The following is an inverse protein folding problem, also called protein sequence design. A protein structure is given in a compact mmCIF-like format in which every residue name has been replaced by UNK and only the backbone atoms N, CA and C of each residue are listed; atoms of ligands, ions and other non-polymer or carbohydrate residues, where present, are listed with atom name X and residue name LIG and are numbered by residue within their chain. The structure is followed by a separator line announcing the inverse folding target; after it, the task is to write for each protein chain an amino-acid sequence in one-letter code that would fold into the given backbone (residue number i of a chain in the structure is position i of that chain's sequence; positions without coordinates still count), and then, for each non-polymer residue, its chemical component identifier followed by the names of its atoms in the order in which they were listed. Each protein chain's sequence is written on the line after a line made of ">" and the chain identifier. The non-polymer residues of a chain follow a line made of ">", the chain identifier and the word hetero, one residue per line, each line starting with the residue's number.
data_IF_555093668745
#
_entry.id   IF_555093668745
#
_cell.length_a   1.000
_cell.length_b   1.000
_cell.length_c   1.000
_cell.angle_alpha   90.00
_cell.angle_beta   90.00
_cell.angle_gamma   90.00
#
_symmetry.space_group_name_H-M   'P 1'
#
loop_
_entity.id
_entity.type
_entity.pdbx_description
1 polymer ?
#
# COMPACT_ATOMS: atom_id res chain seq x y z
N UNK A 1 -15.40 -39.05 -37.09
CA UNK A 1 -14.36 -39.21 -36.34
C UNK A 1 -15.04 -38.45 -35.11
N UNK A 2 -15.21 -38.45 -33.72
CA UNK A 2 -15.72 -37.54 -33.27
C UNK A 2 -15.46 -36.08 -32.85
N UNK A 3 -15.76 -35.02 -32.99
CA UNK A 3 -15.29 -33.69 -32.88
C UNK A 3 -15.62 -33.67 -31.28
N UNK A 4 -14.50 -33.78 -30.77
CA UNK A 4 -14.49 -33.47 -29.64
C UNK A 4 -14.99 -31.68 -29.37
N UNK A 5 -16.12 -31.76 -28.53
CA UNK A 5 -16.41 -30.47 -28.16
C UNK A 5 -15.53 -29.96 -26.49
N UNK A 6 -14.23 -29.18 -26.98
CA UNK A 6 -13.49 -28.44 -26.07
C UNK A 6 -14.45 -27.27 -25.63
N UNK A 7 -14.45 -27.22 -24.57
CA UNK A 7 -14.97 -26.27 -23.90
C UNK A 7 -14.02 -25.43 -23.81
N UNK A 8 -14.77 -23.92 -24.42
CA UNK A 8 -13.73 -22.97 -24.64
C UNK A 8 -12.54 -22.45 -23.66
N UNK A 9 -11.17 -21.51 -24.58
CA UNK A 9 -10.19 -21.33 -22.82
C UNK A 9 -11.11 -20.31 -21.89
N UNK A 10 -11.82 -19.48 -22.85
CA UNK A 10 -12.25 -17.85 -22.17
C UNK A 10 -13.43 -18.18 -21.35
N UNK A 11 -13.76 -19.50 -21.57
CA UNK A 11 -15.06 -19.53 -20.00
C UNK A 11 -14.09 -20.36 -19.40
N UNK A 12 -12.78 -20.98 -19.37
CA UNK A 12 -12.25 -21.66 -18.17
C UNK A 12 -11.58 -20.64 -17.74
N UNK A 13 -11.34 -19.53 -18.34
CA UNK A 13 -10.32 -18.48 -17.60
C UNK A 13 -10.92 -17.36 -16.75
N UNK A 14 -12.38 -16.99 -17.36
CA UNK A 14 -13.62 -16.50 -16.63
C UNK A 14 -13.23 -16.71 -15.35
N UNK A 15 -13.44 -18.47 -15.87
CA UNK A 15 -14.22 -19.02 -13.99
C UNK A 15 -13.49 -19.19 -13.14
N UNK A 16 -12.05 -18.70 -13.64
CA UNK A 16 -10.55 -19.27 -12.64
C UNK A 16 -10.30 -17.83 -12.22
N UNK A 17 -10.44 -16.91 -13.25
CA UNK A 17 -10.33 -15.46 -12.60
C UNK A 17 -11.46 -15.03 -11.96
N UNK A 18 -12.83 -15.17 -11.66
CA UNK A 18 -13.78 -15.63 -10.67
C UNK A 18 -13.25 -15.54 -9.47
N UNK A 19 -12.36 -16.29 -9.37
CA UNK A 19 -12.13 -17.47 -8.27
C UNK A 19 -10.71 -16.92 -7.49
N UNK A 20 -9.91 -15.73 -8.08
CA UNK A 20 -8.55 -15.70 -8.33
C UNK A 20 -8.16 -15.65 -6.58
N UNK A 21 -9.12 -15.34 -5.55
CA UNK A 21 -9.03 -15.07 -4.33
C UNK A 21 -9.25 -16.36 -3.74
N UNK A 22 -10.25 -17.19 -4.23
CA UNK A 22 -10.04 -18.81 -3.15
C UNK A 22 -9.09 -19.47 -3.68
N UNK A 23 -7.82 -19.62 -3.11
CA UNK A 23 -6.81 -20.38 -3.40
C UNK A 23 -7.16 -21.95 -3.03
N UNK A 24 -8.29 -22.19 -2.38
CA UNK A 24 -8.50 -23.25 -2.39
C UNK A 24 -9.15 -24.32 -3.21
N UNK A 25 -9.97 -23.20 -3.82
CA UNK A 25 -10.53 -24.25 -5.13
C UNK A 25 -10.12 -23.73 -6.28
N UNK A 26 -8.73 -22.95 -6.38
CA UNK A 26 -8.28 -23.06 -7.35
C UNK A 26 -7.08 -23.82 -7.56
N UNK A 27 -6.51 -24.46 -5.98
CA UNK A 27 -5.83 -25.84 -5.98
C UNK A 27 -6.17 -26.98 -6.47
N UNK A 28 -8.18 -27.03 -6.49
CA UNK A 28 -9.14 -27.95 -6.39
C UNK A 28 -9.21 -28.40 -8.41
N UNK A 29 -9.26 -26.42 -9.16
CA UNK A 29 -9.76 -26.73 -10.23
C UNK A 29 -8.01 -27.04 -11.02
N UNK A 30 -7.05 -26.69 -10.85
CA UNK A 30 -5.83 -27.25 -11.39
C UNK A 30 -5.78 -28.32 -10.91
N UNK A 31 -6.73 -29.48 -10.58
CA UNK A 31 -6.55 -30.70 -10.86
C UNK A 31 -7.37 -31.63 -12.31
N UNK A 32 -8.52 -30.32 -12.96
CA UNK A 32 -9.46 -31.34 -13.78
C UNK A 32 -8.76 -31.15 -15.26
N UNK A 33 -8.11 -30.61 -15.33
CA UNK A 33 -7.49 -30.42 -16.72
C UNK A 33 -6.22 -30.11 -17.09
N UNK A 34 -5.26 -30.25 -17.98
CA UNK A 34 -4.10 -29.41 -18.26
C UNK A 34 -4.17 -27.80 -18.37
N UNK A 35 -5.45 -27.61 -19.52
CA UNK A 35 -6.10 -26.24 -19.84
C UNK A 35 -6.27 -25.26 -18.41
N UNK A 36 -7.20 -26.14 -17.23
CA UNK A 36 -7.43 -25.95 -15.99
C UNK A 36 -6.32 -25.46 -15.41
N UNK A 37 -5.39 -26.29 -15.41
CA UNK A 37 -4.13 -26.27 -14.39
C UNK A 37 -3.02 -24.82 -14.87
N UNK A 38 -3.15 -24.82 -16.10
CA UNK A 38 -2.39 -23.36 -16.76
C UNK A 38 -2.64 -22.36 -16.07
N UNK A 39 -4.36 -22.24 -16.21
CA UNK A 39 -5.14 -20.61 -15.92
C UNK A 39 -4.85 -20.87 -14.60
N UNK A 40 -5.40 -21.92 -13.58
CA UNK A 40 -5.44 -21.83 -12.17
C UNK A 40 -3.68 -21.49 -11.30
N UNK A 41 -3.02 -22.29 -12.10
CA UNK A 41 -1.51 -21.83 -11.62
C UNK A 41 -0.96 -20.35 -12.03
N UNK A 42 -1.41 -20.38 -13.12
CA UNK A 42 -0.92 -18.22 -13.13
C UNK A 42 -1.63 -17.32 -11.79
N UNK A 43 -2.86 -17.45 -11.20
CA UNK A 43 -2.97 -17.10 -10.11
C UNK A 43 -2.64 -17.69 -8.42
N UNK A 44 -2.25 -18.77 -8.61
CA UNK A 44 -1.85 -19.58 -7.51
C UNK A 44 -0.32 -19.00 -7.32
N UNK A 45 0.63 -19.46 -8.26
CA UNK A 45 2.07 -18.74 -8.56
C UNK A 45 2.47 -17.29 -8.79
N UNK A 46 1.36 -16.14 -9.02
CA UNK A 46 1.68 -15.00 -8.96
C UNK A 46 2.24 -14.69 -7.98
N UNK A 47 2.12 -14.53 -6.60
CA UNK A 47 2.83 -14.52 -5.04
C UNK A 47 3.32 -15.80 -4.50
N UNK A 48 5.16 -15.81 -4.27
CA UNK A 48 5.32 -16.84 -3.64
C UNK A 48 5.54 -16.38 -2.27
N UNK A 49 5.54 -16.90 -1.17
CA UNK A 49 6.18 -16.52 -0.01
C UNK A 49 7.64 -17.74 0.30
N UNK A 50 8.61 -16.82 0.56
CA UNK A 50 9.66 -17.68 0.59
C UNK A 50 10.20 -17.54 2.03
N UNK A 51 10.91 -18.93 2.66
CA UNK A 51 11.04 -18.33 4.19
C UNK A 51 12.69 -19.67 4.22
N UNK A 52 13.25 -19.56 5.26
CA UNK A 52 14.23 -20.65 5.08
C UNK A 52 13.70 -21.84 5.31
N UNK A 53 12.81 -21.95 5.78
CA UNK A 53 11.99 -23.17 5.72
C UNK A 53 11.65 -24.08 4.19
N UNK A 54 11.35 -23.17 3.15
CA UNK A 54 10.63 -23.72 1.59
C UNK A 54 11.59 -23.19 0.47
N UNK A 55 12.46 -22.33 0.83
CA UNK A 55 13.97 -21.59 -0.27
C UNK A 55 14.17 -23.04 -0.85
N UNK A 56 15.00 -24.04 -0.21
CA UNK A 56 15.58 -24.96 -0.74
C UNK A 56 14.27 -25.77 -1.58
N UNK A 57 12.96 -26.19 -1.55
CA UNK A 57 12.32 -26.64 -1.76
C UNK A 57 12.06 -26.16 -3.60
N UNK A 58 11.42 -24.80 -2.95
CA UNK A 58 11.16 -23.78 -4.01
C UNK A 58 12.06 -23.58 -5.07
N UNK A 59 13.29 -23.47 -4.79
CA UNK A 59 14.83 -23.30 -5.76
C UNK A 59 14.82 -24.41 -6.59
N UNK A 60 14.93 -25.88 -5.95
CA UNK A 60 14.35 -27.28 -6.32
C UNK A 60 13.96 -27.63 -7.53
N UNK A 61 12.01 -26.80 -7.00
CA UNK A 61 11.19 -26.99 -8.14
C UNK A 61 11.69 -25.87 -9.57
N UNK A 62 12.24 -24.48 -9.35
CA UNK A 62 12.65 -24.06 -10.46
C UNK A 62 13.51 -24.41 -11.17
N UNK A 63 14.78 -25.43 -10.43
CA UNK A 63 15.44 -25.91 -11.37
C UNK A 63 14.93 -27.36 -12.42
N UNK A 64 13.93 -27.29 -12.29
CA UNK A 64 12.96 -28.89 -13.38
C UNK A 64 12.62 -27.83 -14.48
N UNK A 65 13.18 -29.00 -15.70
CA UNK A 65 13.09 -29.04 -16.91
C UNK A 65 11.90 -28.70 -17.38
N UNK A 66 11.13 -28.97 -16.99
CA UNK A 66 9.57 -28.78 -17.18
C UNK A 66 8.82 -27.46 -15.91
N UNK A 67 9.13 -27.28 -15.25
CA UNK A 67 8.70 -26.57 -14.25
C UNK A 67 8.19 -24.92 -15.03
N UNK A 68 6.45 -25.10 -14.99
CA UNK A 68 5.70 -24.36 -16.02
C UNK A 68 4.79 -23.08 -14.83
N UNK A 69 5.23 -22.83 -13.85
CA UNK A 69 4.67 -21.96 -12.86
C UNK A 69 5.67 -20.84 -12.67
N UNK A 70 6.97 -20.24 -13.57
CA UNK A 70 8.09 -19.82 -13.70
C UNK A 70 7.31 -18.44 -14.72
N UNK A 71 7.14 -18.42 -15.05
CA UNK A 71 6.10 -17.39 -16.44
C UNK A 71 4.84 -16.72 -15.20
N UNK A 72 4.64 -17.37 -14.76
CA UNK A 72 3.65 -16.94 -13.74
C UNK A 72 3.89 -15.48 -12.67
N UNK A 73 5.14 -16.15 -11.94
CA UNK A 73 5.83 -15.81 -11.07
C UNK A 73 5.92 -14.28 -11.26
N UNK A 74 5.29 -13.35 -10.27
CA UNK A 74 5.82 -11.84 -10.56
C UNK A 74 6.10 -11.03 -9.34
N UNK A 75 5.61 -11.82 -8.21
CA UNK A 75 5.98 -11.72 -6.69
C UNK A 75 5.94 -12.68 -5.97
N UNK A 76 7.27 -11.97 -4.99
CA UNK A 76 8.12 -12.33 -4.16
C UNK A 76 7.92 -11.65 -2.70
N UNK A 77 7.48 -12.66 -1.61
CA UNK A 77 7.28 -11.94 -0.18
C UNK A 77 8.38 -13.27 0.29
N UNK A 78 9.43 -12.20 1.50
CA UNK A 78 10.34 -12.99 1.91
C UNK A 78 10.32 -12.96 3.24
N UNK A 79 10.18 -13.92 3.69
CA UNK A 79 9.80 -14.00 5.53
C UNK A 79 10.88 -14.08 5.87
N UNK A 80 11.40 -13.18 6.84
CA UNK A 80 13.28 -13.53 7.52
C UNK A 80 12.76 -13.73 9.08
N UNK A 81 13.54 -14.41 9.32
CA UNK A 81 13.64 -14.86 10.78
C UNK A 81 14.75 -14.34 11.20
N UNK A 82 14.90 -14.14 12.59
CA UNK A 82 15.86 -13.74 13.54
C UNK A 82 16.97 -15.14 13.55
N UNK A 83 17.97 -14.36 13.07
CA UNK A 83 19.33 -15.50 12.51
C UNK A 83 19.43 -16.28 11.45
N UNK A 84 18.44 -16.24 10.84
CA UNK A 84 18.10 -17.17 9.37
C UNK A 84 18.00 -16.18 8.09
N UNK A 85 19.30 -15.74 7.60
CA UNK A 85 18.95 -14.79 7.16
C UNK A 85 20.30 -15.06 5.55
N UNK A 86 20.95 -15.95 5.80
CA UNK A 86 22.50 -16.64 4.84
C UNK A 86 21.54 -16.86 3.72
N UNK A 87 20.50 -17.92 4.03
CA UNK A 87 20.20 -18.40 3.17
C UNK A 87 19.80 -17.67 1.42
N UNK A 88 19.23 -16.16 1.58
CA UNK A 88 18.98 -15.21 1.25
C UNK A 88 19.90 -15.07 0.01
N UNK A 89 21.36 -14.96 0.24
CA UNK A 89 22.50 -14.91 -0.55
C UNK A 89 22.54 -16.17 -1.60
N UNK A 90 22.27 -17.23 -1.11
CA UNK A 90 22.42 -18.45 -2.15
C UNK A 90 21.10 -18.81 -3.24
N UNK A 91 19.89 -18.24 -1.88
CA UNK A 91 18.47 -17.96 -3.25
C UNK A 91 18.25 -17.12 -4.40
N UNK A 92 18.79 -15.76 -3.82
CA UNK A 92 18.86 -14.79 -4.87
C UNK A 92 20.10 -15.09 -6.09
N UNK A 93 20.97 -15.73 -6.02
CA UNK A 93 22.01 -16.32 -7.37
C UNK A 93 21.48 -17.06 -7.94
N UNK A 94 20.66 -18.02 -7.50
CA UNK A 94 20.05 -18.91 -7.95
C UNK A 94 18.99 -18.43 -8.68
N UNK A 95 17.84 -17.70 -8.12
CA UNK A 95 17.06 -16.70 -8.80
C UNK A 95 17.42 -16.09 -10.22
N UNK A 96 19.00 -15.53 -10.04
CA UNK A 96 19.16 -14.67 -11.11
C UNK A 96 19.59 -15.33 -12.44
N UNK A 97 20.11 -16.83 -12.44
CA UNK A 97 20.21 -17.79 -13.01
C UNK A 97 19.18 -18.39 -13.90
N UNK A 98 18.02 -17.74 -13.36
CA UNK A 98 16.59 -17.83 -14.50
C UNK A 98 16.30 -17.26 -15.26
N UNK A 99 16.68 -17.10 -16.80
CA UNK A 99 15.99 -16.62 -17.65
C UNK A 99 14.90 -16.00 -17.72
N UNK A 100 13.86 -17.04 -16.83
CA UNK A 100 12.28 -16.69 -17.36
C UNK A 100 11.25 -15.89 -16.44
N UNK A 101 12.43 -15.54 -14.91
CA UNK A 101 11.60 -15.12 -13.97
C UNK A 101 11.51 -13.73 -13.86
N UNK A 102 10.30 -13.10 -13.90
CA UNK A 102 10.06 -11.28 -14.14
C UNK A 102 9.67 -11.13 -13.06
N UNK A 103 10.22 -10.84 -11.68
CA UNK A 103 10.00 -10.50 -10.51
C UNK A 103 9.85 -8.65 -10.41
N UNK A 104 8.34 -8.45 -10.57
CA UNK A 104 8.32 -6.69 -10.66
C UNK A 104 8.04 -5.89 -8.86
N UNK A 105 7.41 -7.06 -7.94
CA UNK A 105 7.52 -7.11 -6.92
C UNK A 105 7.96 -7.71 -5.78
N UNK A 106 8.16 -7.47 -4.58
CA UNK A 106 8.85 -7.70 -3.67
C UNK A 106 8.48 -7.19 -2.49
N UNK A 107 7.88 -8.16 -1.16
CA UNK A 107 7.81 -7.95 0.17
C UNK A 107 9.02 -8.45 1.15
N UNK A 108 9.04 -7.66 1.32
CA UNK A 108 10.17 -8.27 3.21
C UNK A 108 8.98 -8.53 4.32
N UNK A 109 8.80 -9.67 5.22
CA UNK A 109 8.01 -9.42 6.17
C UNK A 109 8.94 -10.37 7.30
N UNK A 110 8.41 -10.42 8.00
CA UNK A 110 9.01 -11.24 9.66
C UNK A 110 8.40 -11.10 10.85
N UNK A 111 8.80 -11.47 11.75
CA UNK A 111 8.55 -11.07 13.03
C UNK A 111 9.59 -9.51 13.52
N UNK A 112 8.46 -9.00 14.53
CA UNK A 112 8.36 -6.90 14.54
C UNK A 112 9.94 -6.44 15.10
N UNK A 113 10.54 -7.97 15.82
CA UNK A 113 12.23 -7.10 16.14
C UNK A 113 13.02 -7.85 15.23
N UNK A 114 12.81 -8.63 14.00
CA UNK A 114 13.65 -8.88 13.25
C UNK A 114 14.36 -8.07 12.28
N UNK A 115 16.27 -8.17 12.98
CA UNK A 115 17.31 -7.44 12.32
C UNK A 115 16.92 -7.58 10.41
N UNK A 116 16.72 -6.17 9.87
CA UNK A 116 17.22 -7.07 8.05
C UNK A 116 19.05 -6.55 8.06
N UNK A 117 19.79 -7.62 7.95
CA UNK A 117 21.32 -8.13 7.65
C UNK A 117 22.04 -7.18 6.81
N UNK A 118 22.98 -6.53 6.43
CA UNK A 118 23.60 -6.14 5.34
C UNK A 118 23.74 -7.54 4.25
N UNK A 119 24.21 -8.50 4.52
CA UNK A 119 23.95 -9.88 3.95
C UNK A 119 22.57 -9.94 2.74
N UNK A 120 21.17 -9.96 3.77
CA UNK A 120 20.35 -9.90 3.27
C UNK A 120 20.25 -8.72 2.16
N UNK A 121 20.32 -7.35 2.77
CA UNK A 121 20.18 -6.20 1.57
C UNK A 121 20.97 -6.85 0.79
N UNK A 122 22.32 -6.35 0.49
CA UNK A 122 22.69 -6.87 -0.76
C UNK A 122 22.52 -8.14 -1.44
N UNK A 123 22.01 -9.34 -0.98
CA UNK A 123 21.24 -10.44 -1.78
C UNK A 123 20.06 -9.71 -2.57
N UNK A 124 19.44 -8.58 -2.17
CA UNK A 124 18.38 -8.68 -2.88
C UNK A 124 18.57 -7.68 -3.37
N UNK A 125 19.37 -6.70 -3.10
CA UNK A 125 19.86 -6.03 -4.41
C UNK A 125 20.15 -6.08 -5.53
N UNK A 126 20.38 -7.56 -5.89
CA UNK A 126 20.86 -8.16 -7.04
C UNK A 126 19.62 -8.29 -8.11
N UNK A 127 18.52 -8.38 -7.56
CA UNK A 127 17.18 -8.69 -8.16
C UNK A 127 16.64 -7.07 -8.32
N UNK A 128 17.34 -5.93 -8.82
CA UNK A 128 16.41 -4.64 -8.62
C UNK A 128 15.97 -3.74 -9.42
N UNK A 129 16.36 -4.11 -11.18
CA UNK A 129 15.82 -3.50 -11.67
C UNK A 129 14.75 -3.70 -12.37
N UNK A 130 13.80 -4.48 -12.06
CA UNK A 130 12.34 -4.88 -12.32
C UNK A 130 11.31 -4.18 -11.49
N UNK A 131 12.07 -4.29 -10.25
CA UNK A 131 11.17 -3.74 -9.31
C UNK A 131 10.42 -2.76 -9.25
N UNK A 132 9.29 -2.53 -9.36
CA UNK A 132 8.23 -1.78 -9.32
C UNK A 132 7.72 -1.46 -8.55
N UNK A 133 7.45 -2.92 -7.20
CA UNK A 133 6.34 -2.60 -6.40
C UNK A 133 7.41 -3.23 -4.90
N UNK A 134 8.22 -2.19 -3.48
CA UNK A 134 8.69 -2.74 -2.61
C UNK A 134 7.74 -2.44 -1.21
N UNK A 135 7.79 -3.69 -0.65
CA UNK A 135 7.05 -3.72 0.73
C UNK A 135 7.58 -3.78 1.85
N UNK A 136 7.74 -3.46 2.83
CA UNK A 136 8.60 -4.12 3.95
C UNK A 136 7.45 -3.77 5.28
N UNK A 137 7.14 -4.88 5.73
CA UNK A 137 6.40 -4.89 7.34
C UNK A 137 7.03 -5.35 8.20
N UNK A 138 6.81 -4.52 9.04
CA UNK A 138 7.13 -4.59 10.55
C UNK A 138 8.89 -5.53 10.83
N UNK A 139 9.56 -4.75 10.32
CA UNK A 139 11.55 -5.23 10.30
C UNK A 139 11.82 -4.13 10.59
N UNK A 140 12.85 -4.34 11.16
CA UNK A 140 14.27 -3.36 11.65
C UNK A 140 15.21 -3.28 11.05
N UNK A 141 15.69 -2.14 10.42
CA UNK A 141 17.11 -1.93 9.92
C UNK A 141 17.97 -1.52 11.01
N UNK A 142 19.18 -1.82 10.73
CA UNK A 142 20.12 -1.07 12.04
C UNK A 142 20.75 0.15 11.55
N UNK A 143 20.41 0.37 10.46
CA UNK A 143 20.34 1.98 10.07
C UNK A 143 19.42 2.64 8.87
N UNK A 144 19.10 3.74 9.37
CA UNK A 144 18.06 4.01 7.80
C UNK A 144 19.40 4.40 6.50
N UNK A 145 20.08 4.66 6.62
CA UNK A 145 21.30 4.21 5.21
C UNK A 145 20.99 3.23 4.71
N UNK A 146 21.30 1.79 5.45
CA UNK A 146 21.32 0.35 5.20
C UNK A 146 19.89 0.42 3.80
N UNK A 147 18.52 0.92 4.49
CA UNK A 147 17.14 0.98 4.05
C UNK A 147 17.34 2.02 2.72
N UNK A 148 17.57 3.16 2.96
CA UNK A 148 18.08 4.25 1.97
C UNK A 148 19.21 3.94 0.48
N UNK A 149 20.18 2.97 1.23
CA UNK A 149 20.71 2.41 -0.07
C UNK A 149 20.51 1.11 -0.88
N UNK A 150 19.72 0.30 -0.44
CA UNK A 150 18.60 -0.63 -0.49
C UNK A 150 17.54 -0.10 -1.46
N UNK A 151 16.79 1.27 -1.15
CA UNK A 151 16.26 1.73 -2.16
C UNK A 151 16.29 2.35 -3.51
N UNK A 152 18.00 2.44 -3.35
CA UNK A 152 18.30 3.61 -4.15
C UNK A 152 19.04 2.03 -5.14
N UNK A 153 19.00 1.01 -4.75
CA UNK A 153 19.06 -0.34 -6.30
C UNK A 153 17.91 -0.45 -7.16
N UNK A 154 16.35 0.35 -6.91
CA UNK A 154 15.11 0.17 -7.46
C UNK A 154 14.96 0.95 -8.39
N UNK A 155 15.67 0.93 -10.05
CA UNK A 155 15.49 2.24 -10.42
C UNK A 155 13.86 2.26 -10.96
N UNK A 156 13.58 1.17 -11.14
CA UNK A 156 12.13 1.42 -12.00
C UNK A 156 10.59 1.50 -10.87
N UNK A 157 11.25 1.59 -9.20
CA UNK A 157 9.84 1.38 -7.69
C UNK A 157 9.14 2.69 -8.01
N UNK A 158 7.92 2.08 -8.17
CA UNK A 158 6.63 2.82 -8.46
C UNK A 158 5.91 2.90 -7.31
N UNK A 159 5.69 1.83 -6.60
CA UNK A 159 4.97 1.92 -5.16
C UNK A 159 5.94 1.40 -4.25
N UNK A 160 6.26 1.77 -2.91
CA UNK A 160 6.60 1.75 -1.47
C UNK A 160 5.72 1.98 -0.20
N UNK A 161 5.31 0.58 0.05
CA UNK A 161 4.95 0.19 1.31
C UNK A 161 6.20 -0.10 2.35
N UNK A 162 6.17 0.72 3.30
CA UNK A 162 7.07 0.75 4.53
C UNK A 162 6.75 0.86 6.15
N UNK A 163 6.69 -0.37 6.62
CA UNK A 163 6.45 -0.44 8.24
C UNK A 163 7.91 -0.77 9.21
N UNK A 164 8.60 0.10 8.65
CA UNK A 164 10.04 -0.42 9.13
C UNK A 164 10.62 0.46 10.36
N UNK A 165 11.54 -0.07 11.21
CA UNK A 165 11.70 0.49 12.42
C UNK A 165 13.59 0.95 12.07
N UNK A 166 14.15 2.02 12.83
CA UNK A 166 15.77 2.09 12.13
C UNK A 166 16.41 2.47 13.77
N UNK A 167 17.14 1.74 13.46
CA UNK A 167 17.65 1.73 15.03
C UNK A 167 19.11 2.85 14.99
N UNK A 168 19.07 3.62 14.03
CA UNK A 168 20.20 4.75 13.51
C UNK A 168 19.24 5.61 12.90
N UNK A 169 19.12 7.17 12.93
CA UNK A 169 18.59 7.92 11.79
C UNK A 169 20.23 8.66 11.72
N UNK A 170 21.07 8.42 11.04
CA UNK A 170 22.37 9.03 10.54
C UNK A 170 21.65 10.34 9.33
N UNK A 171 22.62 11.11 8.86
CA UNK A 171 22.63 12.04 7.82
C UNK A 171 22.66 11.03 6.58
N UNK A 172 22.41 10.57 5.94
CA UNK A 172 22.41 10.61 4.64
C UNK A 172 24.14 10.72 4.02
N UNK A 173 24.43 9.55 3.59
CA UNK A 173 25.58 10.09 2.39
C UNK A 173 25.12 10.62 1.24
N UNK A 174 25.56 10.82 0.06
CA UNK A 174 25.23 11.27 -1.32
C UNK A 174 25.08 9.96 -1.81
N UNK A 175 24.12 9.50 -1.45
CA UNK A 175 23.18 8.47 -2.14
C UNK A 175 22.58 8.89 -4.11
N UNK A 176 22.30 8.24 -4.62
CA UNK A 176 21.72 9.32 -5.72
C UNK A 176 20.38 8.28 -5.82
N UNK A 177 19.27 8.98 -5.61
CA UNK A 177 17.93 8.08 -5.71
C UNK A 177 17.10 9.20 -7.07
N UNK A 178 16.73 8.13 -7.43
CA UNK A 178 16.23 8.69 -8.90
C UNK A 178 14.80 7.30 -9.55
N UNK A 179 14.61 7.57 -8.59
CA UNK A 179 12.89 6.24 -9.14
C UNK A 179 11.80 6.93 -9.36
N UNK A 180 10.74 6.74 -10.16
CA UNK A 180 9.28 7.16 -10.56
C UNK A 180 8.38 6.96 -9.42
N UNK A 181 8.87 7.02 -8.49
CA UNK A 181 7.44 6.78 -7.51
C UNK A 181 5.94 7.72 -7.34
N UNK A 182 5.36 6.48 -7.29
CA UNK A 182 3.92 7.26 -7.45
C UNK A 182 2.89 7.14 -6.66
N UNK A 183 3.34 5.82 -5.52
CA UNK A 183 2.45 5.61 -4.17
C UNK A 183 3.50 5.36 -3.11
N UNK A 184 3.34 6.08 -2.58
CA UNK A 184 3.89 5.66 -0.66
C UNK A 184 2.83 5.53 0.50
N UNK A 185 3.18 3.96 0.74
CA UNK A 185 2.77 4.24 1.77
C UNK A 185 3.13 3.57 3.33
N UNK A 186 3.14 4.85 4.23
CA UNK A 186 3.96 4.91 5.35
C UNK A 186 3.78 4.17 6.90
N UNK A 187 4.19 3.65 7.22
CA UNK A 187 3.85 3.41 8.91
C UNK A 187 4.76 4.30 9.92
N UNK A 188 4.30 4.62 10.33
CA UNK A 188 5.20 5.31 11.75
C UNK A 188 6.23 4.34 12.72
N UNK A 189 7.32 3.77 12.90
CA UNK A 189 8.26 5.26 12.91
C UNK A 189 8.84 5.46 12.01
N UNK A 190 8.08 5.00 10.25
CA UNK A 190 9.19 4.72 9.45
C UNK A 190 8.61 6.34 8.32
N UNK A 191 7.55 7.00 8.73
CA UNK A 191 7.18 8.55 8.29
C UNK A 191 8.21 9.47 7.92
N UNK A 192 8.71 9.98 9.04
CA UNK A 192 9.96 11.03 9.48
C UNK A 192 11.16 10.66 8.55
N UNK A 193 11.66 9.32 8.49
CA UNK A 193 12.98 9.17 7.78
C UNK A 193 12.90 8.99 6.82
N UNK A 194 11.56 8.09 6.57
CA UNK A 194 11.80 8.06 4.70
C UNK A 194 10.98 9.48 3.80
N UNK A 195 10.10 10.64 4.52
CA UNK A 195 9.72 11.68 4.25
C UNK A 195 11.02 12.42 3.74
N UNK A 196 11.86 12.76 4.99
CA UNK A 196 13.02 13.33 4.84
C UNK A 196 14.06 13.55 3.56
N UNK A 197 13.77 11.87 3.26
CA UNK A 197 15.43 10.92 2.18
C UNK A 197 14.35 11.25 1.20
N UNK A 198 12.93 11.15 1.01
CA UNK A 198 12.66 11.81 0.07
C UNK A 198 12.02 13.19 -0.60
N UNK A 199 12.02 13.62 0.37
CA UNK A 199 12.15 15.26 0.05
C UNK A 199 13.58 15.77 -0.22
N UNK A 200 14.95 15.31 0.16
CA UNK A 200 16.00 15.55 -0.24
C UNK A 200 16.57 15.51 -1.58
N UNK A 201 16.10 14.29 -2.27
CA UNK A 201 15.73 14.07 -4.05
C UNK A 201 14.68 14.38 -5.05
N UNK A 202 13.78 15.52 -4.21
CA UNK A 202 12.73 15.96 -4.73
C UNK A 202 11.95 15.08 -5.83
N UNK A 203 11.30 13.70 -5.21
CA UNK A 203 10.71 12.73 -5.27
C UNK A 203 9.55 12.73 -4.95
N UNK A 204 8.97 13.54 -4.10
CA UNK A 204 7.81 14.05 -3.55
C UNK A 204 6.96 14.57 -4.42
N UNK A 205 7.02 15.40 -5.11
CA UNK A 205 6.22 16.13 -6.06
C UNK A 205 5.46 15.16 -6.80
N UNK A 206 6.10 14.26 -7.38
CA UNK A 206 5.57 13.21 -8.72
C UNK A 206 4.94 12.16 -7.63
N UNK A 207 4.64 12.31 -6.30
CA UNK A 207 3.78 11.03 -5.68
C UNK A 207 1.83 11.52 -6.01
N UNK A 208 1.43 10.42 -6.30
CA UNK A 208 0.11 10.94 -6.70
C UNK A 208 -0.95 9.79 -5.70
N UNK A 209 -0.24 9.16 -4.85
CA UNK A 209 -0.89 8.64 -3.57
C UNK A 209 -0.17 8.16 -2.80
N UNK A 210 -0.72 8.65 -1.42
CA UNK A 210 0.25 8.73 -0.42
C UNK A 210 -0.91 8.37 0.80
N UNK A 211 -0.42 7.12 1.38
CA UNK A 211 -1.21 6.24 2.67
C UNK A 211 0.18 6.88 3.74
N UNK A 212 -0.81 7.26 4.93
CA UNK A 212 -0.25 7.02 6.60
C UNK A 212 -0.48 6.60 7.03
N UNK A 213 -0.13 5.41 7.70
CA UNK A 213 -0.90 4.56 9.12
C UNK A 213 -0.36 5.28 10.36
N UNK A 214 -1.09 5.36 11.75
CA UNK A 214 -0.45 5.76 13.03
C UNK A 214 0.41 6.83 12.63
N UNK A 215 0.77 7.93 12.27
CA UNK A 215 1.58 9.46 12.16
C UNK A 215 1.69 9.53 13.46
N UNK A 216 2.68 10.09 14.22
CA UNK A 216 3.17 10.09 15.37
C UNK A 216 3.24 11.79 15.50
N UNK A 217 3.55 12.47 16.63
CA UNK A 217 3.95 14.31 17.04
C UNK A 217 5.48 14.11 16.11
N UNK A 218 6.04 13.46 16.30
CA UNK A 218 7.36 13.66 15.65
C UNK A 218 7.39 13.75 14.20
N UNK A 219 6.25 13.21 13.27
CA UNK A 219 6.42 12.92 11.85
C UNK A 219 5.97 14.01 11.25
N UNK A 220 5.20 15.23 11.93
CA UNK A 220 4.30 16.23 11.19
C UNK A 220 5.59 17.02 10.82
N UNK A 221 6.90 17.37 11.54
CA UNK A 221 7.71 17.88 10.90
C UNK A 221 8.17 17.93 9.43
N UNK A 222 8.51 16.77 9.24
CA UNK A 222 8.93 16.26 8.06
C UNK A 222 7.63 16.28 7.12
N UNK A 223 6.00 15.63 7.50
CA UNK A 223 5.01 16.23 6.51
C UNK A 223 4.54 17.29 6.08
N UNK A 224 4.76 18.37 7.23
CA UNK A 224 3.99 19.62 7.03
C UNK A 224 4.64 20.38 6.16
N UNK A 225 5.72 20.69 5.50
CA UNK A 225 6.55 20.86 3.90
C UNK A 225 6.75 20.61 3.10
N UNK A 226 5.37 19.31 2.83
CA UNK A 226 4.93 18.47 1.77
C UNK A 226 3.66 19.32 1.27
N UNK A 227 3.08 18.76 2.57
CA UNK A 227 1.61 19.03 2.25
C UNK A 227 1.05 20.45 2.21
N UNK A 228 2.00 21.41 2.78
CA UNK A 228 1.89 22.56 2.58
C UNK A 228 2.28 23.25 1.57
N UNK A 229 2.94 22.65 0.72
CA UNK A 229 3.49 22.90 -0.98
C UNK A 229 2.29 22.59 -1.57
N UNK A 230 2.26 23.70 -2.53
CA UNK A 230 0.94 23.43 -3.83
C UNK A 230 1.73 22.31 -4.39
N UNK A 231 0.92 21.22 -4.33
CA UNK A 231 1.28 19.67 -5.22
C UNK A 231 -0.04 19.94 -6.34
N UNK A 232 0.50 19.29 -7.27
CA UNK A 232 -0.59 19.00 -8.17
C UNK A 232 -0.38 17.64 -8.92
N UNK A 233 0.19 16.66 -8.24
CA UNK A 233 0.06 15.64 -8.50
C UNK A 233 -0.47 14.43 -7.16
N UNK A 234 -0.99 14.65 -5.92
CA UNK A 234 -1.49 14.37 -5.09
C UNK A 234 -2.99 14.08 -5.32
N UNK A 235 -3.04 13.18 -5.47
CA UNK A 235 -4.64 12.88 -6.36
C UNK A 235 -5.35 11.55 -4.83
N UNK A 236 -4.71 10.50 -4.46
CA UNK A 236 -5.44 10.07 -3.41
C UNK A 236 -4.52 10.49 -1.90
N UNK A 237 -5.49 10.91 -0.80
CA UNK A 237 -4.61 10.81 0.75
C UNK A 237 -5.31 9.87 1.50
N UNK A 238 -4.74 8.93 2.26
CA UNK A 238 -5.41 7.89 3.05
C UNK A 238 -4.72 8.30 4.01
N UNK A 239 -5.10 8.54 5.93
CA UNK A 239 -4.60 9.22 6.68
C UNK A 239 -5.64 7.58 7.54
N UNK A 240 -4.75 7.07 8.48
CA UNK A 240 -5.02 6.11 9.46
C UNK A 240 -4.49 6.40 10.68
N UNK A 241 -5.01 6.67 11.84
CA UNK A 241 -5.02 6.86 12.80
C UNK A 241 -6.02 5.67 13.91
N UNK A 242 -4.80 5.36 15.00
CA UNK A 242 -5.04 4.63 16.22
C UNK A 242 -5.21 5.32 17.59
N UNK A 243 -5.95 5.08 18.50
CA UNK A 243 -5.84 6.36 19.25
C UNK A 243 -5.60 5.65 20.70
N UNK A 244 -4.29 5.62 20.71
CA UNK A 244 -3.48 6.28 21.59
C UNK A 244 -2.82 7.30 20.94
N UNK A 245 -3.46 8.67 20.41
CA UNK A 245 -3.00 9.43 20.10
C UNK A 245 -1.47 9.85 20.69
N UNK A 246 -0.53 9.56 20.07
CA UNK A 246 1.05 9.80 20.45
C UNK A 246 0.87 10.92 20.65
N UNK A 247 0.20 11.94 21.48
CA UNK A 247 0.11 13.18 22.13
C UNK A 247 -0.47 14.54 20.92
N UNK A 248 -1.25 13.98 19.92
CA UNK A 248 -1.53 15.24 19.36
C UNK A 248 -3.38 15.45 19.52
N UNK A 249 -3.53 16.44 19.62
CA UNK A 249 -4.96 16.35 18.93
C UNK A 249 -5.63 16.50 17.60
N UNK A 250 -6.76 16.51 16.90
CA UNK A 250 -6.94 16.59 15.73
C UNK A 250 -7.21 17.80 15.43
N UNK A 251 -6.88 18.65 16.54
CA UNK A 251 -6.96 20.26 16.21
C UNK A 251 -5.52 20.35 15.72
N UNK A 252 -4.22 20.28 15.88
CA UNK A 252 -2.75 20.18 16.23
C UNK A 252 -3.02 19.05 14.46
N UNK A 253 -3.53 18.24 13.86
CA UNK A 253 -3.44 17.69 12.83
C UNK A 253 -4.06 19.11 11.84
N UNK A 254 -5.34 19.48 12.27
CA UNK A 254 -6.40 20.03 10.99
C UNK A 254 -4.97 21.50 11.02
N UNK A 255 -4.50 21.80 11.80
CA UNK A 255 -3.82 22.58 11.80
C UNK A 255 -2.59 23.02 11.03
N UNK A 256 -1.67 22.02 10.86
CA UNK A 256 -0.67 21.65 10.59
C UNK A 256 -1.00 20.81 8.70
N UNK A 257 -1.81 20.62 8.71
CA UNK A 257 -2.54 19.49 7.55
C UNK A 257 -3.10 20.53 6.93
N UNK A 258 -2.67 21.83 5.81
CA UNK A 258 -3.36 22.53 5.54
C UNK A 258 -3.73 21.96 3.71
N UNK A 259 -4.26 20.83 4.20
CA UNK A 259 -5.26 20.57 2.70
C UNK A 259 -5.78 21.13 1.93
N UNK A 260 -6.06 22.55 2.47
CA UNK A 260 -6.58 23.87 1.59
C UNK A 260 -5.20 23.84 -0.36
N UNK A 261 -4.37 23.40 -0.18
CA UNK A 261 -3.07 23.20 -1.25
C UNK A 261 -3.50 22.08 -2.09
N UNK A 262 -3.90 21.37 -1.81
CA UNK A 262 -3.68 20.36 -2.31
C UNK A 262 -5.54 19.61 -3.84
N UNK A 263 -5.62 20.77 -4.94
CA UNK A 263 -5.87 21.03 -5.59
C UNK A 263 -6.76 20.29 -6.52
N UNK A 264 -5.43 18.96 -6.72
CA UNK A 264 -5.93 17.88 -7.43
C UNK A 264 -6.12 16.80 -6.73
N UNK A 265 -6.74 17.21 -5.22
CA UNK A 265 -6.79 15.56 -4.48
C UNK A 265 -8.04 15.38 -5.10
N UNK A 266 -8.51 14.13 -4.95
CA UNK A 266 -9.94 13.57 -5.25
C UNK A 266 -10.54 12.15 -4.43
N UNK A 267 -9.27 11.31 -4.31
CA UNK A 267 -9.91 10.57 -2.90
C UNK A 267 -9.07 10.90 -1.22
N UNK A 268 -9.52 11.07 -0.59
CA UNK A 268 -9.38 11.40 0.66
C UNK A 268 -10.33 10.23 1.62
N UNK A 269 -9.30 9.32 2.52
CA UNK A 269 -9.76 8.38 3.80
C UNK A 269 -8.73 8.90 4.86
N UNK A 270 -10.04 9.27 5.67
CA UNK A 270 -9.43 9.13 7.06
C UNK A 270 -10.18 8.38 8.25
N UNK A 271 -9.54 7.25 8.37
CA UNK A 271 -9.96 6.17 9.12
C UNK A 271 -9.01 6.84 10.70
N UNK A 272 -10.06 6.56 11.90
CA UNK A 272 -9.60 6.48 13.25
C UNK A 272 -10.47 5.59 13.80
N UNK A 273 -9.43 5.18 15.09
CA UNK A 273 -9.67 4.07 16.25
C UNK A 273 -9.87 4.87 17.41
N UNK A 274 -10.68 5.44 18.01
CA UNK A 274 -11.78 5.26 17.96
C UNK A 274 -12.43 5.84 17.16
N UNK A 275 -13.80 6.25 16.77
CA UNK A 275 -14.59 7.29 15.78
C UNK A 275 -14.43 8.86 16.01
N UNK A 276 -13.91 9.59 15.05
CA UNK A 276 -13.78 11.06 14.81
C UNK A 276 -15.14 11.50 15.32
N UNK A 277 -15.57 12.18 16.42
CA UNK A 277 -16.83 12.80 16.64
C UNK A 277 -17.02 13.91 15.64
N UNK A 278 -18.61 14.07 15.32
CA UNK A 278 -18.85 15.19 14.24
C UNK A 278 -18.41 16.51 14.09
N UNK A 279 -18.07 16.93 15.45
CA UNK A 279 -17.14 18.28 15.23
C UNK A 279 -15.81 18.18 14.57
N UNK A 280 -15.06 17.39 14.98
CA UNK A 280 -13.28 17.46 14.89
C UNK A 280 -13.72 16.53 13.09
N UNK A 281 -14.20 15.58 12.67
CA UNK A 281 -14.87 15.67 11.10
C UNK A 281 -14.98 16.55 10.39
N UNK A 282 -16.18 17.32 10.98
CA UNK A 282 -16.38 18.66 10.04
C UNK A 282 -14.99 20.34 10.67
N UNK A 283 -14.27 19.71 11.64
CA UNK A 283 -12.85 20.49 11.33
C UNK A 283 -12.10 20.44 10.39
N UNK A 284 -12.24 19.08 10.31
CA UNK A 284 -11.05 18.63 9.36
C UNK A 284 -11.51 18.51 7.94
N UNK A 285 -12.64 18.31 7.69
CA UNK A 285 -13.25 18.64 6.52
C UNK A 285 -13.01 20.21 6.22
N UNK A 286 -13.19 21.07 6.82
CA UNK A 286 -13.38 22.82 6.68
C UNK A 286 -12.16 22.67 6.31
N UNK A 287 -10.83 22.55 6.59
CA UNK A 287 -9.40 22.64 6.16
C UNK A 287 -9.09 21.91 4.78
N UNK A 288 -10.09 21.67 4.20
CA UNK A 288 -10.00 21.43 2.24
C UNK A 288 -10.26 22.29 1.64
N UNK A 289 -9.34 22.63 0.76
CA UNK A 289 -8.85 23.27 -0.18
C UNK A 289 -10.67 23.52 -1.00
N UNK A 290 -11.16 25.49 -0.89
CA UNK A 290 -12.27 25.33 -1.92
C UNK A 290 -12.10 24.60 -3.12
N UNK A 291 -10.89 24.91 -3.80
CA UNK A 291 -10.58 24.58 -5.34
C UNK A 291 -10.15 22.85 -5.15
N UNK A 292 -10.40 21.52 -4.28
CA UNK A 292 -10.15 20.52 -4.17
C UNK A 292 -11.38 19.69 -4.62
N UNK A 293 -11.38 18.97 -6.31
CA UNK A 293 -12.35 18.07 -6.35
C UNK A 293 -12.71 17.13 -5.55
N UNK A 294 -12.60 16.79 -4.44
CA UNK A 294 -13.07 15.66 -3.90
C UNK A 294 -14.25 14.73 -4.10
N UNK A 295 -13.63 13.76 -5.07
CA UNK A 295 -14.79 12.65 -5.62
C UNK A 295 -14.96 11.76 -4.52
N UNK A 296 -14.26 11.09 -4.32
CA UNK A 296 -14.66 10.11 -2.89
C UNK A 296 -14.07 10.24 -1.62
N UNK A 297 -15.17 10.10 -0.49
CA UNK A 297 -15.20 10.48 0.61
C UNK A 297 -15.09 9.50 1.76
N UNK A 298 -14.22 8.99 2.43
CA UNK A 298 -14.15 7.26 3.08
C UNK A 298 -13.60 8.01 4.68
N UNK A 299 -15.06 8.21 5.78
CA UNK A 299 -14.43 8.89 6.73
C UNK A 299 -14.84 7.85 8.05
N UNK A 300 -13.74 7.54 9.14
CA UNK A 300 -14.63 7.01 10.17
C UNK A 300 -15.61 8.11 11.02
N UNK A 301 -16.71 8.32 11.55
CA UNK A 301 -17.38 9.57 12.33
C UNK A 301 -17.87 8.38 12.75
N UNK A 302 -18.30 9.09 14.46
CA UNK A 302 -19.58 8.91 15.28
C UNK A 302 -20.56 8.95 14.44
N UNK A 303 -21.67 8.44 14.34
CA UNK A 303 -23.01 9.02 14.05
C UNK A 303 -24.15 9.65 15.16
N UNK A 304 -23.40 10.48 15.59
CA UNK A 304 -24.12 11.20 17.27
C UNK A 304 -24.39 12.79 16.68
N UNK A 305 -24.78 13.53 17.69
CA UNK A 305 -24.78 14.49 17.95
C UNK A 305 -23.86 15.28 16.95
N UNK A 306 -24.28 16.57 15.92
CA UNK A 306 -23.70 17.27 15.31
C UNK A 306 -23.45 16.57 13.93
N UNK A 307 -23.38 15.18 13.68
CA UNK A 307 -23.58 14.62 12.54
C UNK A 307 -25.16 14.92 11.19
N UNK A 308 -25.85 15.82 11.93
CA UNK A 308 -26.51 16.80 10.68
C UNK A 308 -25.53 18.34 9.98
N UNK A 309 -24.13 18.56 11.08
CA UNK A 309 -23.63 19.44 10.46
C UNK A 309 -22.95 19.35 9.29
N UNK A 310 -22.58 17.89 9.60
CA UNK A 310 -21.66 17.42 8.14
C UNK A 310 -22.60 16.96 6.91
N UNK A 311 -23.60 16.39 7.36
CA UNK A 311 -24.60 16.43 6.39
C UNK A 311 -24.69 17.67 5.22
N UNK A 312 -25.45 18.70 6.02
CA UNK A 312 -25.68 19.81 5.77
C UNK A 312 -23.94 20.52 4.79
N UNK A 313 -22.87 19.94 5.30
CA UNK A 313 -21.72 20.86 4.79
C UNK A 313 -21.16 19.70 3.41
N UNK A 314 -21.48 18.27 3.76
CA UNK A 314 -20.88 17.59 2.20
C UNK A 314 -21.98 18.20 1.13
N UNK A 315 -23.33 17.97 1.86
CA UNK A 315 -23.94 18.65 0.76
C UNK A 315 -24.54 19.75 0.16
N UNK A 316 -24.59 21.03 0.67
CA UNK A 316 -24.59 22.41 0.08
C UNK A 316 -22.98 23.10 -0.12
N UNK A 317 -21.78 23.09 0.42
CA UNK A 317 -20.92 23.56 0.15
C UNK A 317 -20.15 23.03 -0.95
N UNK A 318 -19.93 23.94 -2.16
CA UNK A 318 -19.35 24.01 -3.34
C UNK A 318 -17.94 23.42 -3.40
N UNK A 319 -17.20 23.12 -2.22
CA UNK A 319 -15.74 22.33 -2.01
C UNK A 319 -16.24 20.69 -2.78
N UNK A 320 -17.44 20.40 -2.10
CA UNK A 320 -18.11 18.73 -2.60
C UNK A 320 -18.71 18.48 -3.63
N UNK A 321 -18.76 19.87 -4.76
CA UNK A 321 -19.76 19.84 -5.82
C UNK A 321 -19.76 18.42 -6.60
N UNK A 322 -18.33 18.01 -6.68
CA UNK A 322 -17.42 17.06 -7.31
C UNK A 322 -18.05 15.48 -6.66
N UNK A 323 -18.30 15.20 -5.47
CA UNK A 323 -18.81 14.30 -4.46
C UNK A 323 -19.41 13.58 -4.86
N UNK A 324 -18.87 12.19 -5.52
CA UNK A 324 -19.69 11.00 -6.13
C UNK A 324 -20.16 10.04 -4.86
N UNK A 325 -18.87 9.86 -4.03
CA UNK A 325 -18.93 8.83 -2.93
C UNK A 325 -18.41 9.33 -1.76
N UNK A 326 -19.75 9.18 -1.02
CA UNK A 326 -19.20 8.93 0.94
C UNK A 326 -19.16 7.81 1.83
N UNK A 327 -18.71 7.19 2.43
CA UNK A 327 -18.74 5.78 2.85
C UNK A 327 -18.39 6.76 4.13
N UNK A 328 -19.10 6.05 5.03
CA UNK A 328 -18.63 6.11 6.55
C UNK A 328 -18.14 4.93 6.95
N UNK A 329 -17.09 4.53 7.39
CA UNK A 329 -16.78 3.32 7.65
C UNK A 329 -17.02 3.34 9.41
N UNK A 330 -17.71 1.97 9.32
CA UNK A 330 -17.54 0.53 10.30
C UNK A 330 -18.96 1.46 11.03
N UNK A 331 -19.69 2.34 10.23
CA UNK A 331 -20.99 2.42 10.35
C UNK A 331 -22.10 1.45 9.71
N UNK A 332 -23.20 1.04 9.98
CA UNK A 332 -24.12 0.24 9.43
C UNK A 332 -24.81 1.21 8.83
N UNK A 333 -25.39 0.32 7.47
CA UNK A 333 -26.25 1.11 6.81
C UNK A 333 -27.37 1.60 6.55
N UNK A 334 -28.28 1.40 7.98
CA UNK A 334 -29.42 1.82 8.27
C UNK A 334 -29.17 3.30 9.04
N UNK A 335 -27.79 3.22 10.23
CA UNK A 335 -27.64 4.58 10.94
C UNK A 335 -26.90 5.56 9.86
N UNK A 336 -25.97 5.06 8.40
CA UNK A 336 -25.63 6.15 7.61
C UNK A 336 -26.93 6.79 6.93
N UNK A 337 -28.03 6.40 6.66
CA UNK A 337 -29.12 6.60 5.79
C UNK A 337 -30.20 7.69 7.00
N UNK A 338 -30.17 7.57 7.85
CA UNK A 338 -31.21 8.31 9.14
C UNK A 338 -30.21 9.40 9.41
N UNK A 339 -28.62 9.62 9.54
CA UNK A 339 -28.20 10.67 9.99
C UNK A 339 -27.54 11.33 8.79
N UNK A 340 -27.66 11.29 7.06
CA UNK A 340 -27.05 11.71 6.56
C UNK A 340 -28.36 11.90 5.16
N UNK A 341 -29.49 12.41 5.87
CA UNK A 341 -30.27 12.28 4.39
C UNK A 341 -30.59 12.98 3.11
N UNK A 342 -29.37 13.98 3.48
CA UNK A 342 -29.21 15.19 2.18
C UNK A 342 -28.37 14.08 1.57
N UNK A 343 -27.11 13.58 1.91
CA UNK A 343 -26.18 13.13 1.10
C UNK A 343 -26.81 11.91 0.57
N UNK A 344 -28.23 11.15 1.28
CA UNK A 344 -29.08 10.22 0.47
C UNK A 344 -29.62 10.59 -0.39
N UNK A 345 -30.37 11.96 -0.57
CA UNK A 345 -31.25 12.66 -1.71
C UNK A 345 -30.57 12.52 -2.57
N UNK A 346 -29.02 13.01 -2.68
CA UNK A 346 -27.86 13.08 -3.35
C UNK A 346 -27.76 12.11 -3.96
N UNK A 347 -28.15 10.73 -4.07
CA UNK A 347 -27.59 9.69 -4.32
C UNK A 347 -26.00 9.34 -4.17
N UNK A 348 -24.92 9.89 -2.70
CA UNK A 348 -24.10 10.16 -2.68
C UNK A 348 -23.10 9.06 -1.83
N UNK A 349 -24.19 8.66 -0.96
CA UNK A 349 -23.97 7.32 -0.01
C UNK A 349 -23.70 6.20 -0.63
N UNK A 350 -22.69 5.83 -0.47
CA UNK A 350 -22.05 3.78 -1.05
C UNK A 350 -21.53 2.90 0.34
N UNK A 351 -22.00 1.79 0.07
CA UNK A 351 -21.61 1.05 0.90
C UNK A 351 -20.02 0.08 0.43
N UNK A 352 -19.26 -0.20 1.13
CA UNK A 352 -18.15 -1.25 0.86
C UNK A 352 -18.77 -2.65 1.15
#
# INVERSE_FOLDING_TARGET
>A
MPTSFSFPNELVDAIIDHNHDDRKTLLATALVSRQWTRASRYHVFTEVKISHQNAREFLGLLTIQHCTFTAALQSLDIELVAGSQRWLGECFRRLLSLERINISSMALSGPSNTVVRDEAVAAIALHSQEITRFTVAALVFDSFTSFAGLLCCFPALQHLSCAATFRTVAPLPGLAFACPLRSLALVSPAIAPVFTFLHAYNVLPIVTALTLAQPAVSDFAALAPYLRAPNDSLQTLRIRMDVPFSGVSLDSLAERFSLARLTVLRHLVVETTPRLNPDEAFGLLATAAPEARIETLQITVALGQGAAQIDIFLSTDDRFASLQSVIVLRASRGEVHEVLPRCDAKNILKHL
#
